data_IF_738802008191
#
_entry.id   IF_738802008191
#
_cell.length_a   1.000
_cell.length_b   1.000
_cell.length_c   1.000
_cell.angle_alpha   90.00
_cell.angle_beta   90.00
_cell.angle_gamma   90.00
#
_symmetry.space_group_name_H-M   'P 1'
#
loop_
_entity.id
_entity.type
_entity.pdbx_description
1 polymer ?
#
# COMPACT_ATOMS: atom_id res chain seq x y z
N UNK A 1 41.83 4.03 -17.79
CA UNK A 1 41.32 2.67 -17.13
C UNK A 1 40.88 1.48 -17.67
N UNK A 2 42.06 0.35 -17.69
CA UNK A 2 41.57 -0.66 -18.55
C UNK A 2 41.64 -1.74 -17.80
N UNK A 3 40.85 -2.13 -16.45
CA UNK A 3 40.25 -2.63 -15.68
C UNK A 3 39.00 -3.80 -16.08
N UNK A 4 39.25 -5.09 -15.66
CA UNK A 4 37.99 -6.09 -16.28
C UNK A 4 37.27 -5.64 -15.22
N UNK A 5 35.60 -5.35 -15.37
CA UNK A 5 35.02 -5.57 -13.90
C UNK A 5 33.65 -6.35 -14.26
N UNK A 6 33.31 -7.00 -15.14
CA UNK A 6 32.87 -7.87 -15.28
C UNK A 6 31.83 -8.20 -16.57
N UNK A 7 31.72 -9.09 -16.67
CA UNK A 7 30.92 -9.77 -17.74
C UNK A 7 29.05 -9.56 -17.81
N UNK A 8 28.35 -9.13 -18.94
CA UNK A 8 27.32 -8.93 -18.26
C UNK A 8 26.31 -10.01 -19.99
N UNK A 9 25.17 -10.86 -19.42
CA UNK A 9 25.03 -11.16 -21.03
C UNK A 9 23.66 -10.23 -21.22
N UNK A 10 23.89 -9.83 -22.75
CA UNK A 10 22.97 -8.94 -23.31
C UNK A 10 21.27 -9.79 -23.91
N UNK A 11 20.30 -9.65 -23.11
CA UNK A 11 19.38 -10.24 -23.95
C UNK A 11 19.14 -9.18 -25.19
N UNK A 12 18.23 -10.06 -26.08
CA UNK A 12 16.97 -9.04 -26.89
C UNK A 12 16.76 -7.58 -26.21
N UNK A 13 17.16 -6.89 -26.83
CA UNK A 13 17.15 -4.90 -26.71
C UNK A 13 15.92 -4.92 -27.97
N UNK A 14 14.70 -4.36 -27.48
CA UNK A 14 13.61 -3.51 -28.70
C UNK A 14 14.14 -2.35 -29.14
N UNK A 15 14.22 -1.69 -30.27
CA UNK A 15 14.32 -0.43 -30.36
C UNK A 15 14.14 0.37 -29.65
N UNK A 16 14.67 1.52 -29.33
CA UNK A 16 14.23 2.85 -28.72
C UNK A 16 14.04 1.99 -27.12
N UNK A 17 14.04 0.89 -26.55
CA UNK A 17 13.80 0.42 -25.04
C UNK A 17 15.42 0.88 -24.38
N UNK A 18 15.56 0.88 -22.97
CA UNK A 18 16.54 1.49 -22.74
C UNK A 18 17.35 0.12 -21.28
N UNK A 19 17.70 -0.47 -21.00
CA UNK A 19 18.14 -1.23 -20.05
C UNK A 19 19.20 -1.11 -19.50
N UNK A 20 19.03 -1.35 -17.59
CA UNK A 20 20.22 -1.42 -16.90
C UNK A 20 20.83 -2.64 -16.77
N UNK A 21 22.11 -2.68 -17.16
CA UNK A 21 22.96 -3.99 -17.06
C UNK A 21 23.72 -4.03 -16.13
N UNK A 22 23.23 -5.15 -15.02
CA UNK A 22 24.39 -5.61 -13.83
C UNK A 22 26.00 -6.13 -14.66
N UNK A 23 27.25 -5.53 -14.29
CA UNK A 23 28.34 -6.16 -14.79
C UNK A 23 29.41 -5.92 -13.46
N UNK A 24 29.12 -6.16 -12.40
CA UNK A 24 29.49 -6.35 -11.35
C UNK A 24 29.09 -5.14 -9.93
N UNK A 25 29.32 -5.85 -9.01
CA UNK A 25 29.25 -5.58 -7.70
C UNK A 25 29.74 -4.49 -6.83
N UNK A 26 28.87 -3.02 -6.69
CA UNK A 26 29.89 -2.22 -5.72
C UNK A 26 29.78 -2.26 -4.70
N UNK A 27 30.63 -3.03 -4.29
CA UNK A 27 31.11 -2.91 -2.56
C UNK A 27 30.99 -2.04 -1.76
N UNK A 28 31.10 -0.47 -2.47
CA UNK A 28 31.28 0.26 -1.27
C UNK A 28 29.86 1.36 -1.43
N UNK A 29 28.53 1.19 -2.39
CA UNK A 29 27.45 1.22 -2.08
C UNK A 29 27.01 0.27 -2.01
N UNK A 30 25.91 0.26 -0.73
CA UNK A 30 25.14 -0.80 -0.45
C UNK A 30 23.74 -0.53 -0.02
N UNK A 31 22.82 -0.96 -0.04
CA UNK A 31 21.36 -1.06 -0.21
C UNK A 31 20.25 -1.80 0.77
N UNK A 32 19.59 -1.73 1.35
CA UNK A 32 18.70 -2.01 2.29
C UNK A 32 17.03 -1.36 1.81
N UNK A 33 16.08 -2.87 1.87
CA UNK A 33 14.38 -1.82 2.11
C UNK A 33 13.80 -2.09 2.55
N UNK A 34 13.06 -1.74 3.60
CA UNK A 34 11.70 -2.25 4.20
C UNK A 34 10.27 -1.63 3.65
N UNK A 35 9.64 -2.43 3.70
CA UNK A 35 8.13 -2.21 3.00
C UNK A 35 6.87 -2.51 4.49
N UNK A 36 6.03 -1.57 4.41
CA UNK A 36 5.15 -0.97 5.23
C UNK A 36 3.71 -1.09 4.48
N UNK A 37 2.76 -1.32 4.95
CA UNK A 37 1.43 -1.11 4.55
C UNK A 37 0.09 -0.43 5.49
N UNK A 38 -0.37 0.53 4.77
CA UNK A 38 -1.19 1.19 5.71
C UNK A 38 -2.34 1.12 4.57
N UNK A 39 -3.70 0.92 5.82
CA UNK A 39 -4.78 0.96 5.29
C UNK A 39 -5.85 1.93 6.13
N UNK A 40 -6.33 2.40 5.36
CA UNK A 40 -7.35 3.41 6.22
C UNK A 40 -9.08 3.73 5.46
N UNK A 41 -10.27 3.72 6.25
CA UNK A 41 -11.20 3.67 5.44
C UNK A 41 -11.69 5.45 4.81
N UNK A 42 -12.28 5.31 4.04
CA UNK A 42 -11.81 6.91 3.04
C UNK A 42 -13.61 7.31 3.60
N UNK A 43 -14.64 6.36 3.41
CA UNK A 43 -15.84 6.80 3.36
C UNK A 43 -16.63 5.46 3.25
N UNK A 44 -18.00 5.33 3.71
CA UNK A 44 -18.43 4.79 4.20
C UNK A 44 -19.83 5.35 3.92
N UNK A 45 -20.55 4.46 2.83
CA UNK A 45 -22.02 4.73 2.84
C UNK A 45 -23.35 3.71 2.83
N UNK A 46 -24.30 3.69 3.09
CA UNK A 46 -25.23 2.62 3.05
C UNK A 46 -26.31 3.38 2.65
N UNK A 47 -27.40 2.44 1.81
CA UNK A 47 -28.18 2.17 1.13
C UNK A 47 -28.73 0.70 0.84
N UNK A 48 -30.08 0.54 0.84
CA UNK A 48 -31.07 -0.65 1.16
C UNK A 48 -30.49 -1.49 1.59
N UNK A 49 -30.01 -1.11 3.02
CA UNK A 49 -29.30 -2.34 3.15
C UNK A 49 -28.06 -2.86 2.98
N UNK A 50 -27.27 -2.26 2.25
CA UNK A 50 -25.99 -2.55 1.69
C UNK A 50 -25.14 -1.80 2.41
N UNK A 51 -24.05 -1.74 3.36
CA UNK A 51 -22.76 -1.05 3.36
C UNK A 51 -21.64 -0.90 2.57
N UNK A 52 -21.36 0.05 1.61
CA UNK A 52 -19.92 -0.02 0.92
C UNK A 52 -19.37 0.98 1.42
N UNK A 53 -18.02 0.25 1.65
CA UNK A 53 -17.03 1.53 2.19
C UNK A 53 -15.72 1.19 1.65
N UNK A 54 -15.16 2.32 1.32
CA UNK A 54 -13.85 3.21 0.09
C UNK A 54 -12.88 2.94 1.30
N UNK A 55 -12.19 2.28 0.73
CA UNK A 55 -10.43 1.92 1.44
C UNK A 55 -9.35 2.64 0.77
N UNK A 56 -8.60 3.20 1.18
CA UNK A 56 -7.14 3.78 0.85
C UNK A 56 -6.17 2.34 1.57
N UNK A 57 -5.51 2.65 0.26
CA UNK A 57 -4.12 1.26 1.12
C UNK A 57 -3.16 2.07 0.27
N UNK A 58 -2.69 2.43 1.28
CA UNK A 58 -0.76 2.97 0.78
C UNK A 58 0.34 2.13 1.24
N UNK A 59 0.96 1.92 -0.02
CA UNK A 59 2.38 1.25 0.74
C UNK A 59 3.45 1.92 0.18
N UNK A 60 4.31 1.63 1.76
CA UNK A 60 4.97 2.54 1.55
C UNK A 60 6.91 1.92 1.87
N UNK A 61 7.58 1.79 0.98
CA UNK A 61 8.92 0.93 0.82
C UNK A 61 10.17 2.45 0.74
N UNK A 62 11.01 1.88 1.87
CA UNK A 62 11.95 2.79 2.21
C UNK A 62 13.44 2.02 1.96
N UNK A 63 14.39 2.64 1.29
CA UNK A 63 15.10 2.31 0.82
C UNK A 63 16.25 3.01 1.53
N UNK A 64 17.26 2.63 2.70
CA UNK A 64 18.49 2.94 2.58
C UNK A 64 19.68 2.80 1.85
N UNK A 65 20.00 3.77 1.15
CA UNK A 65 21.54 3.49 0.56
C UNK A 65 23.15 4.04 1.12
N UNK A 66 23.85 3.41 1.70
CA UNK A 66 25.26 3.89 1.88
C UNK A 66 26.03 3.78 1.29
N UNK A 67 26.74 5.18 1.26
CA UNK A 67 27.98 5.51 -0.09
C UNK A 67 28.63 5.41 1.04
N UNK A 68 29.84 4.17 1.19
CA UNK A 68 30.97 4.18 1.99
C UNK A 68 32.00 5.08 1.18
N UNK A 69 31.82 4.95 0.03
CA UNK A 69 33.20 6.00 -0.95
C UNK A 69 33.24 7.62 -0.59
N UNK A 70 34.19 8.15 -0.48
CA UNK A 70 34.77 9.04 -0.33
C UNK A 70 34.30 10.24 -0.98
N UNK A 71 33.71 9.66 -2.10
CA UNK A 71 33.37 10.29 -3.50
C UNK A 71 31.65 10.41 -3.42
N UNK A 72 31.48 11.21 -3.96
CA UNK A 72 29.74 11.39 -4.17
C UNK A 72 29.49 10.45 -5.62
N UNK A 73 28.22 9.53 -5.23
CA UNK A 73 27.90 8.36 -6.20
C UNK A 73 26.56 8.60 -7.00
N UNK A 74 26.52 8.45 -8.35
CA UNK A 74 25.04 8.61 -8.75
C UNK A 74 24.13 7.54 -8.34
N UNK A 75 23.45 7.50 -7.93
CA UNK A 75 22.27 5.62 -7.90
C UNK A 75 21.37 6.06 -8.73
N UNK A 76 20.98 4.80 -8.88
CA UNK A 76 19.79 4.71 -9.38
C UNK A 76 18.90 3.48 -8.65
N UNK A 77 17.75 3.30 -7.92
CA UNK A 77 16.76 3.09 -7.12
C UNK A 77 15.98 2.21 -8.16
N UNK A 78 15.56 1.18 -8.65
CA UNK A 78 14.53 0.32 -9.19
C UNK A 78 13.51 -0.40 -8.26
N UNK A 79 12.30 0.57 -8.34
CA UNK A 79 11.09 -0.08 -7.47
C UNK A 79 10.49 -0.41 -8.23
N UNK A 80 10.20 -2.04 -8.47
CA UNK A 80 8.78 -2.90 -8.83
C UNK A 80 7.33 -1.78 -9.01
N UNK A 81 6.51 -1.66 -9.45
CA UNK A 81 5.50 -1.12 -9.50
C UNK A 81 4.42 -2.44 -9.04
N UNK A 82 3.57 -2.35 -7.91
CA UNK A 82 2.72 -2.99 -7.28
C UNK A 82 1.18 -2.71 -8.24
N UNK A 83 1.12 -3.60 -8.79
CA UNK A 83 -0.04 -3.94 -10.00
C UNK A 83 -1.50 -3.64 -8.89
N UNK A 84 -2.07 -2.74 -9.90
CA UNK A 84 -3.56 -2.10 -9.00
C UNK A 84 -2.85 -0.73 -8.29
N UNK A 85 -1.66 -0.40 -7.89
CA UNK A 85 -1.54 0.74 -6.86
C UNK A 85 -0.97 1.92 -8.30
N UNK A 86 -0.96 3.13 -7.84
CA UNK A 86 -0.67 4.31 -8.37
C UNK A 86 0.59 5.06 -7.82
N UNK A 87 1.89 5.41 -8.12
CA UNK A 87 3.32 6.21 -7.47
C UNK A 87 2.57 7.44 -7.15
N UNK A 88 2.74 7.75 -5.99
CA UNK A 88 2.34 9.00 -5.41
C UNK A 88 3.73 9.64 -5.07
N UNK A 89 4.68 8.86 -5.20
CA UNK A 89 6.38 10.10 -4.64
C UNK A 89 6.46 10.05 -6.18
N UNK A 90 6.94 11.79 -6.30
CA UNK A 90 7.50 12.50 -7.56
C UNK A 90 8.83 12.59 -7.19
N UNK A 91 9.44 12.90 -5.93
CA UNK A 91 11.08 12.76 -5.98
C UNK A 91 11.98 12.01 -6.20
N UNK A 92 12.78 12.66 -7.20
CA UNK A 92 14.03 12.00 -7.70
C UNK A 92 13.66 11.46 -9.03
N UNK A 93 12.26 10.87 -9.05
CA UNK A 93 11.44 9.82 -10.11
C UNK A 93 12.33 10.45 -11.72
N UNK A 94 12.86 9.79 -11.84
CA UNK A 94 13.87 9.79 -13.43
C UNK A 94 13.25 9.35 -14.56
N UNK A 95 12.35 7.94 -14.46
CA UNK A 95 12.13 6.87 -15.24
C UNK A 95 11.23 6.22 -14.97
N UNK A 96 10.26 5.93 -15.80
CA UNK A 96 9.26 5.32 -16.08
C UNK A 96 8.91 3.93 -16.95
N UNK A 97 9.03 2.64 -16.27
CA UNK A 97 8.84 1.54 -17.54
C UNK A 97 7.70 1.05 -17.45
N UNK A 98 7.74 -0.28 -18.02
CA UNK A 98 5.92 -1.08 -17.99
C UNK A 98 6.10 -1.32 -16.44
N UNK A 99 7.31 -2.26 -15.83
CA UNK A 99 7.14 -2.68 -14.24
C UNK A 99 8.03 -1.99 -13.50
N UNK A 100 8.60 -1.01 -13.74
CA UNK A 100 9.45 -0.20 -12.91
C UNK A 100 9.40 1.01 -12.49
N UNK A 101 9.69 1.80 -11.69
CA UNK A 101 9.76 3.48 -11.48
C UNK A 101 11.24 3.15 -11.33
N UNK A 102 12.01 4.03 -11.40
CA UNK A 102 13.31 4.27 -11.93
C UNK A 102 14.20 5.84 -10.98
N UNK A 103 14.39 6.09 -9.85
CA UNK A 103 14.31 6.90 -9.05
C UNK A 103 16.09 6.90 -8.95
N UNK A 104 16.55 8.50 -9.63
CA UNK A 104 17.85 8.87 -9.84
C UNK A 104 18.51 9.63 -8.37
N UNK A 105 19.15 10.01 -8.18
CA UNK A 105 19.98 10.35 -6.85
C UNK A 105 21.04 10.72 -6.65
N UNK A 106 21.70 11.70 -6.25
CA UNK A 106 23.30 12.29 -5.72
C UNK A 106 23.20 11.38 -4.24
N UNK A 107 24.38 9.89 -3.72
CA UNK A 107 24.47 10.02 -2.83
C UNK A 107 25.96 10.50 -2.26
N UNK A 108 26.09 11.38 -1.21
CA UNK A 108 27.36 11.79 -0.66
C UNK A 108 28.04 11.12 -0.27
N UNK A 109 29.32 11.26 -0.08
CA UNK A 109 30.42 10.42 0.03
C UNK A 109 30.31 10.35 1.97
N UNK A 110 30.60 9.02 2.01
CA UNK A 110 30.38 8.57 3.91
C UNK A 110 29.24 8.87 4.42
N UNK A 111 28.09 9.38 3.57
CA UNK A 111 26.92 8.99 4.07
C UNK A 111 25.97 8.00 3.68
N UNK A 112 24.95 8.20 4.64
CA UNK A 112 23.30 7.01 4.43
C UNK A 112 22.55 8.19 3.90
N UNK A 113 21.65 7.59 2.78
CA UNK A 113 20.22 8.49 1.97
C UNK A 113 19.36 7.78 1.84
N UNK A 114 18.14 7.87 2.44
CA UNK A 114 17.08 7.52 2.66
C UNK A 114 16.40 7.88 1.45
N UNK A 115 15.51 6.86 0.85
CA UNK A 115 14.35 7.23 -0.23
C UNK A 115 13.44 6.20 0.38
N UNK A 116 12.34 7.14 -0.09
CA UNK A 116 11.07 7.01 0.42
C UNK A 116 9.93 6.69 -0.64
N UNK A 117 9.58 5.25 -1.24
CA UNK A 117 9.13 5.40 -2.33
C UNK A 117 7.25 4.84 -1.92
N UNK A 118 5.98 5.75 -2.22
CA UNK A 118 5.07 5.48 -2.26
C UNK A 118 4.14 5.39 -2.90
N UNK A 119 3.05 3.91 -2.85
CA UNK A 119 1.64 3.71 -4.43
C UNK A 119 0.97 3.69 -3.41
N UNK A 120 -0.27 3.96 -3.69
CA UNK A 120 -1.65 3.88 -2.85
C UNK A 120 -2.95 3.70 -4.43
N UNK A 121 -3.33 2.68 -3.67
CA UNK A 121 -4.89 2.42 -4.28
C UNK A 121 -5.99 2.79 -2.97
N UNK A 122 -7.18 3.00 -4.06
CA UNK A 122 -8.36 2.79 -3.74
C UNK A 122 -8.87 2.11 -4.11
N UNK A 123 -9.84 1.38 -3.41
CA UNK A 123 -10.78 0.03 -3.70
C UNK A 123 -12.04 -0.01 -2.68
N UNK A 124 -13.27 -0.43 -3.39
CA UNK A 124 -14.62 -0.59 -1.97
C UNK A 124 -14.88 -2.21 -1.99
N UNK A 125 -15.44 -2.31 -0.37
CA UNK A 125 -16.24 -3.26 -0.34
C UNK A 125 -17.31 -3.11 0.08
N UNK A 126 -18.06 -4.45 -0.66
CA UNK A 126 -19.85 -4.31 0.06
C UNK A 126 -20.28 -5.58 0.96
N UNK A 127 -20.90 -5.22 1.56
CA UNK A 127 -21.94 -6.00 2.77
C UNK A 127 -22.81 -5.89 2.95
N UNK A 128 -23.18 -6.94 2.65
CA UNK A 128 -25.08 -6.53 3.04
C UNK A 128 -25.55 -6.45 4.87
N UNK A 129 -25.59 -5.54 5.17
CA UNK A 129 -25.60 -5.29 6.54
C UNK A 129 -26.32 -6.15 7.60
N UNK A 130 -27.52 -7.17 6.71
CA UNK A 130 -28.27 -8.27 7.40
C UNK A 130 -27.50 -9.17 8.13
N UNK A 131 -26.48 -9.24 7.19
CA UNK A 131 -25.37 -10.75 7.25
C UNK A 131 -24.40 -10.19 8.13
N UNK A 132 -23.58 -8.82 8.91
CA UNK A 132 -23.24 -8.90 9.69
C UNK A 132 -23.10 -9.18 10.89
N UNK A 133 -22.09 -9.74 11.44
CA UNK A 133 -21.99 -10.24 13.20
C UNK A 133 -21.95 -9.35 13.92
N UNK A 134 -22.60 -9.23 15.50
CA UNK A 134 -22.53 -8.81 16.30
C UNK A 134 -21.33 -7.51 17.05
N UNK A 135 -20.14 -8.53 16.62
CA UNK A 135 -18.83 -8.17 16.69
C UNK A 135 -18.08 -7.44 15.84
N UNK A 136 -18.75 -7.85 14.46
CA UNK A 136 -18.69 -6.53 13.45
C UNK A 136 -18.92 -5.18 13.47
N UNK A 137 -20.38 -5.17 14.21
CA UNK A 137 -21.26 -4.28 14.81
C UNK A 137 -20.65 -3.08 15.17
N UNK A 138 -20.31 -3.92 16.75
CA UNK A 138 -19.00 -3.69 17.67
C UNK A 138 -18.14 -2.72 17.48
N UNK A 139 -17.31 -3.61 16.48
CA UNK A 139 -15.57 -2.62 15.78
C UNK A 139 -16.28 -1.51 14.84
N UNK A 140 -17.01 -1.00 14.45
CA UNK A 140 -17.56 -0.15 13.52
C UNK A 140 -18.04 0.88 14.86
N UNK A 141 -18.81 0.70 15.63
CA UNK A 141 -19.21 1.88 16.91
C UNK A 141 -18.19 2.36 17.74
N UNK A 142 -17.10 1.60 17.63
CA UNK A 142 -16.03 1.81 18.62
C UNK A 142 -14.15 2.41 17.44
N UNK A 143 -14.39 1.90 16.52
CA UNK A 143 -13.45 2.49 16.01
C UNK A 143 -13.43 4.25 15.82
N UNK A 144 -12.30 4.54 16.21
CA UNK A 144 -12.44 6.23 16.15
C UNK A 144 -12.00 6.45 14.63
N UNK A 145 -11.42 5.82 13.82
CA UNK A 145 -11.31 5.88 12.39
C UNK A 145 -12.80 6.53 11.69
N UNK A 146 -13.83 5.77 11.92
CA UNK A 146 -15.16 5.83 11.59
C UNK A 146 -15.86 7.19 11.60
N UNK A 147 -16.73 7.76 10.99
CA UNK A 147 -17.05 9.34 11.15
C UNK A 147 -18.32 8.90 12.73
N UNK A 148 -18.20 9.94 12.96
CA UNK A 148 -19.67 9.91 14.72
C UNK A 148 -21.20 9.65 13.78
N UNK A 149 -21.17 9.88 12.64
CA UNK A 149 -22.52 9.83 11.90
C UNK A 149 -22.67 8.49 12.18
N UNK A 150 -21.72 7.90 11.32
CA UNK A 150 -21.82 6.62 11.03
C UNK A 150 -21.70 5.43 12.28
N UNK A 151 -20.83 6.04 13.13
CA UNK A 151 -20.61 5.25 14.35
C UNK A 151 -22.31 4.88 15.09
N UNK A 152 -23.11 5.97 15.67
CA UNK A 152 -24.46 6.49 16.03
C UNK A 152 -25.33 5.82 14.78
N UNK A 153 -25.17 5.45 13.36
CA UNK A 153 -26.42 4.80 12.91
C UNK A 153 -25.86 3.33 13.03
N UNK A 154 -25.03 3.14 13.13
CA UNK A 154 -24.29 1.41 13.04
C UNK A 154 -24.76 1.17 14.98
N UNK A 155 -24.93 1.87 15.75
CA UNK A 155 -25.44 1.73 17.03
C UNK A 155 -26.85 1.85 17.15
N UNK A 156 -27.55 2.34 16.56
CA UNK A 156 -28.77 1.96 16.37
C UNK A 156 -29.40 1.07 15.59
N UNK A 157 -28.66 0.26 14.48
CA UNK A 157 -28.68 -0.89 13.74
C UNK A 157 -28.72 -1.99 14.75
N UNK A 158 -27.65 -2.36 15.65
CA UNK A 158 -27.36 -3.06 16.51
C UNK A 158 -28.79 -2.88 17.68
N UNK A 159 -29.55 -1.89 18.31
CA UNK A 159 -30.39 -1.99 18.75
C UNK A 159 -31.27 -2.42 18.23
N UNK A 160 -32.34 -2.18 16.72
CA UNK A 160 -33.10 -2.97 16.69
C UNK A 160 -33.15 -4.35 16.00
N UNK A 161 -31.46 -4.69 15.83
CA UNK A 161 -30.93 -5.79 15.48
C UNK A 161 -31.49 -7.25 16.47
N UNK A 162 -31.11 -6.20 17.76
CA UNK A 162 -31.66 -7.41 19.07
C UNK A 162 -33.49 -7.05 19.51
N UNK A 163 -34.16 -6.14 18.97
CA UNK A 163 -35.44 -6.29 19.18
C UNK A 163 -36.06 -7.03 18.40
N UNK A 164 -35.48 -7.54 17.00
CA UNK A 164 -35.79 -8.26 16.00
C UNK A 164 -35.63 -9.78 16.68
N UNK A 165 -34.32 -10.02 16.90
CA UNK A 165 -33.89 -11.30 17.22
C UNK A 165 -35.00 -11.59 18.70
N UNK A 166 -35.48 -10.92 19.71
CA UNK A 166 -35.97 -11.18 20.61
C UNK A 166 -37.53 -11.54 20.27
N UNK A 167 -37.69 -10.52 19.22
CA UNK A 167 -39.43 -10.87 18.67
C UNK A 167 -39.45 -12.65 18.27
N UNK A 168 -38.23 -12.30 17.27
CA UNK A 168 -38.38 -13.98 16.71
C UNK A 168 -38.02 -15.11 17.96
N UNK A 169 -37.17 -14.80 19.22
CA UNK A 169 -36.97 -15.73 19.92
C UNK A 169 -38.53 -15.71 20.98
N UNK A 170 -39.60 -15.10 21.19
CA UNK A 170 -40.90 -15.05 21.57
C UNK A 170 -41.63 -15.77 20.96
N UNK A 171 -41.53 -15.38 19.61
CA UNK A 171 -42.40 -16.11 18.59
C UNK A 171 -42.59 -17.82 18.71
N UNK A 172 -41.11 -17.92 18.56
CA UNK A 172 -40.70 -19.67 18.59
C UNK A 172 -41.29 -20.11 19.93
N UNK A 173 -40.67 -19.68 21.15
CA UNK A 173 -41.86 -20.21 22.41
C UNK A 173 -43.17 -19.57 22.56
N UNK A 174 -43.59 -19.46 21.84
CA UNK A 174 -44.93 -19.14 21.45
C UNK A 174 -45.41 -20.50 20.50
N UNK A 175 -44.19 -21.46 19.93
CA UNK A 175 -45.15 -22.31 18.86
C UNK A 175 -44.49 -23.58 19.20
N UNK A 176 -43.63 -24.06 20.17
CA UNK A 176 -43.87 -24.77 20.85
C UNK A 176 -44.56 -25.05 22.02
#
# INVERSE_FOLDING_TARGET
GGEYSGDALLEFLPEAEKRLIAYGDDIEVTGSKRTDSTRTIETIKMTDGVMTTSYRQVQSTTYLIRNADKKERTVIVEHAKNAGFELTTKQALAETTANKYRFKFKAAGNTGTELKVEEARTYQSTQKIFDMNSNTFISYTTNSEIPEKVRKAFASIITEKEKVTAAEKALKTLQD
#
